data_IF_786262769684
#
_entry.id   IF_786262769684
#
_cell.length_a   1.000
_cell.length_b   1.000
_cell.length_c   1.000
_cell.angle_alpha   90.00
_cell.angle_beta   90.00
_cell.angle_gamma   90.00
#
_symmetry.space_group_name_H-M   'P 1'
#
loop_
_entity.id
_entity.type
_entity.pdbx_description
1 polymer ?
#
# COMPACT_ATOMS: atom_id res chain seq x y z
N UNK A 1 26.81 -3.13 -47.54
CA UNK A 1 24.96 -2.61 -46.79
C UNK A 1 24.60 -2.48 -45.28
N UNK A 2 24.15 -1.40 -44.92
CA UNK A 2 23.72 -1.20 -43.73
C UNK A 2 22.30 -2.15 -43.57
N UNK A 3 22.78 -2.53 -42.48
CA UNK A 3 21.08 -3.23 -41.91
C UNK A 3 20.30 -2.67 -42.25
N UNK A 4 18.73 -2.69 -42.91
CA UNK A 4 18.01 -1.83 -42.51
C UNK A 4 17.42 -2.01 -41.38
N UNK A 5 16.78 -2.76 -40.52
CA UNK A 5 16.98 -3.08 -39.43
C UNK A 5 17.52 -1.78 -37.98
N UNK A 6 18.56 -1.55 -38.63
CA UNK A 6 20.05 -1.16 -37.43
C UNK A 6 19.66 0.88 -37.88
N UNK A 7 19.17 1.40 -39.48
CA UNK A 7 18.64 2.91 -39.52
C UNK A 7 17.47 2.96 -39.18
N UNK A 8 16.11 1.98 -38.98
CA UNK A 8 15.48 2.17 -38.53
C UNK A 8 14.87 2.56 -36.50
N UNK A 9 16.05 1.37 -35.86
CA UNK A 9 16.34 1.52 -34.97
C UNK A 9 16.91 2.99 -34.49
N UNK A 10 17.89 3.10 -34.85
CA UNK A 10 18.46 4.99 -35.20
C UNK A 10 17.54 5.73 -35.05
N UNK A 11 16.64 5.78 -36.38
CA UNK A 11 15.84 7.12 -36.13
C UNK A 11 14.47 6.79 -34.99
N UNK A 12 14.11 5.67 -34.94
CA UNK A 12 12.94 5.84 -33.78
C UNK A 12 13.57 6.08 -32.79
N UNK A 13 14.99 6.03 -32.23
CA UNK A 13 15.79 6.54 -31.10
C UNK A 13 16.05 8.06 -31.12
N UNK A 14 16.36 8.58 -32.40
CA UNK A 14 16.21 9.75 -32.51
C UNK A 14 15.10 10.86 -32.15
N UNK A 15 13.80 10.33 -32.74
CA UNK A 15 12.66 10.84 -32.57
C UNK A 15 11.87 10.81 -30.60
N UNK A 16 12.19 9.61 -30.42
CA UNK A 16 11.90 9.41 -28.77
C UNK A 16 13.15 9.89 -27.99
N UNK A 17 14.02 10.52 -28.53
CA UNK A 17 15.14 11.13 -27.49
C UNK A 17 14.31 12.78 -28.05
N UNK A 18 13.98 13.10 -29.23
CA UNK A 18 13.43 14.29 -29.30
C UNK A 18 12.31 14.86 -28.49
N UNK A 19 11.19 13.87 -28.73
CA UNK A 19 9.99 13.97 -28.10
C UNK A 19 10.04 13.76 -26.35
N UNK A 20 11.16 13.06 -25.86
CA UNK A 20 11.17 13.47 -24.32
C UNK A 20 11.76 14.62 -23.93
N UNK A 21 13.02 14.90 -24.83
CA UNK A 21 13.79 16.15 -24.30
C UNK A 21 12.74 17.76 -24.94
N UNK A 22 11.45 17.75 -25.40
CA UNK A 22 10.68 18.36 -25.21
C UNK A 22 9.22 18.60 -24.38
N UNK A 23 9.22 17.49 -23.04
CA UNK A 23 8.70 17.85 -22.39
C UNK A 23 9.06 17.25 -20.87
N UNK A 24 10.59 17.23 -20.56
CA UNK A 24 11.27 16.80 -19.25
C UNK A 24 11.24 17.93 -18.92
N UNK A 25 11.35 18.12 -16.82
CA UNK A 25 12.00 19.85 -16.71
C UNK A 25 13.34 19.57 -16.72
N UNK A 26 13.92 20.72 -16.94
CA UNK A 26 15.31 20.91 -16.97
C UNK A 26 15.90 20.73 -15.67
N UNK A 27 16.41 19.47 -14.97
CA UNK A 27 17.37 19.35 -14.37
C UNK A 27 17.12 17.49 -13.47
N UNK A 28 17.26 17.07 -14.23
CA UNK A 28 18.52 15.65 -13.95
C UNK A 28 19.50 16.17 -12.73
N UNK A 29 19.55 16.09 -11.37
CA UNK A 29 20.78 16.38 -10.73
C UNK A 29 21.98 15.42 -11.43
N UNK A 30 23.21 16.08 -11.93
CA UNK A 30 24.19 15.35 -12.00
C UNK A 30 24.80 14.75 -11.21
N UNK A 31 25.43 13.36 -11.15
CA UNK A 31 25.61 12.73 -10.27
C UNK A 31 27.01 13.09 -9.22
N UNK A 32 26.54 13.59 -8.33
CA UNK A 32 27.80 14.07 -7.23
C UNK A 32 28.92 13.17 -6.89
N UNK A 33 29.40 12.64 -7.25
CA UNK A 33 30.29 11.63 -7.50
C UNK A 33 31.09 12.26 -6.08
N UNK A 34 30.73 12.01 -4.70
CA UNK A 34 31.49 11.86 -4.32
C UNK A 34 31.28 10.39 -3.11
N UNK A 35 32.53 10.06 -2.80
CA UNK A 35 33.11 9.24 -2.18
C UNK A 35 32.53 8.42 -1.37
N UNK A 36 31.75 7.28 -2.06
CA UNK A 36 30.59 6.54 -1.40
C UNK A 36 31.31 5.83 -0.08
N UNK A 37 31.09 6.14 1.39
CA UNK A 37 32.05 5.38 2.32
C UNK A 37 31.42 3.58 2.48
N UNK A 38 32.56 2.85 2.28
CA UNK A 38 32.60 1.34 1.97
C UNK A 38 31.79 0.96 3.67
N UNK A 39 30.71 0.28 3.27
CA UNK A 39 29.63 -0.57 4.49
C UNK A 39 29.69 -1.75 3.90
N UNK A 40 30.85 -1.71 3.43
CA UNK A 40 30.91 -3.69 2.45
C UNK A 40 31.54 -4.53 3.83
N UNK A 41 32.07 -4.18 5.06
CA UNK A 41 32.45 -4.78 6.45
C UNK A 41 31.46 -4.77 7.40
N UNK A 42 30.35 -4.04 7.27
CA UNK A 42 29.21 -4.06 8.00
C UNK A 42 28.30 -4.87 8.28
N UNK A 43 27.80 -5.27 6.88
CA UNK A 43 26.85 -6.10 6.63
C UNK A 43 26.94 -8.09 6.87
N UNK A 44 27.08 -8.11 7.84
CA UNK A 44 26.77 -10.09 7.86
C UNK A 44 25.30 -10.11 7.02
N UNK A 45 25.46 -11.46 6.27
CA UNK A 45 24.30 -11.62 5.25
C UNK A 45 22.87 -11.94 5.87
N UNK A 46 21.69 -12.11 5.59
CA UNK A 46 20.75 -11.86 5.94
C UNK A 46 20.24 -13.98 6.14
N UNK A 47 20.30 -14.31 7.32
CA UNK A 47 20.31 -15.81 7.54
C UNK A 47 18.97 -16.01 8.26
N UNK A 48 18.35 -15.30 8.77
CA UNK A 48 17.25 -15.95 8.65
C UNK A 48 16.28 -16.31 7.51
N UNK A 49 15.52 -17.22 7.23
CA UNK A 49 14.17 -17.40 6.27
C UNK A 49 12.98 -17.11 7.29
N UNK A 50 12.19 -16.12 6.63
CA UNK A 50 10.74 -15.81 7.15
C UNK A 50 10.33 -17.48 7.06
N UNK A 51 9.12 -17.74 7.70
CA UNK A 51 7.97 -19.06 7.84
C UNK A 51 7.43 -18.64 5.93
N UNK A 52 7.11 -19.66 5.67
CA UNK A 52 6.73 -20.00 4.09
C UNK A 52 5.36 -19.92 4.43
N UNK A 53 4.16 -18.22 5.00
CA UNK A 53 3.16 -17.85 5.14
C UNK A 53 2.79 -17.17 4.23
N UNK A 54 1.62 -16.11 3.77
CA UNK A 54 1.41 -15.43 2.73
C UNK A 54 0.12 -14.89 3.74
N UNK A 55 0.35 -13.53 4.18
CA UNK A 55 -0.70 -12.64 4.52
C UNK A 55 -1.78 -11.82 3.91
N UNK A 56 -2.85 -11.58 4.05
CA UNK A 56 -3.59 -10.26 3.70
C UNK A 56 -4.68 -10.08 4.27
N UNK A 57 -4.75 -8.38 4.18
CA UNK A 57 -5.57 -8.05 5.36
C UNK A 57 -7.48 -7.97 4.44
N UNK A 58 -8.50 -8.12 5.12
CA UNK A 58 -10.09 -7.18 4.55
C UNK A 58 -10.42 -6.59 5.69
N UNK A 59 -10.68 -5.40 5.83
CA UNK A 59 -11.79 -4.64 6.80
C UNK A 59 -12.50 -4.57 6.13
N UNK A 60 -13.92 -4.34 6.84
CA UNK A 60 -15.26 -3.35 5.79
C UNK A 60 -16.21 -4.61 4.85
N UNK A 61 -16.60 -4.14 4.23
CA UNK A 61 -17.78 -5.09 3.62
C UNK A 61 -17.09 -6.09 2.74
N UNK A 62 -17.40 -7.51 3.48
CA UNK A 62 -17.10 -8.88 3.19
C UNK A 62 -17.67 -9.17 1.29
N UNK A 63 -18.79 -8.60 0.93
CA UNK A 63 -19.41 -8.83 -0.46
C UNK A 63 -18.23 -7.69 -1.18
N UNK A 64 -17.72 -6.89 -1.08
CA UNK A 64 -17.16 -6.19 -1.70
C UNK A 64 -15.42 -6.63 -2.20
N UNK A 65 -15.22 -8.31 -1.40
CA UNK A 65 -13.78 -8.94 -0.94
C UNK A 65 -13.53 -9.71 -3.00
N UNK A 66 -12.90 -8.61 -3.45
CA UNK A 66 -12.38 -9.67 -5.09
C UNK A 66 -11.11 -10.56 -4.35
N UNK A 67 -10.82 -11.48 -4.66
CA UNK A 67 -9.63 -12.47 -3.91
C UNK A 67 -8.93 -12.50 -5.14
N UNK A 68 -9.35 -12.25 -6.38
CA UNK A 68 -8.43 -13.12 -7.83
C UNK A 68 -6.91 -12.49 -7.86
N UNK A 69 -6.71 -11.47 -6.89
CA UNK A 69 -4.48 -11.06 -6.90
C UNK A 69 -4.11 -12.10 -6.04
N UNK A 70 -5.57 -12.44 -4.97
CA UNK A 70 -4.78 -13.15 -3.69
C UNK A 70 -4.48 -14.59 -4.05
N UNK A 71 -5.75 -15.21 -5.49
CA UNK A 71 -5.45 -16.71 -5.90
C UNK A 71 -4.25 -16.43 -6.71
N UNK A 72 -3.71 -15.67 -7.79
CA UNK A 72 -2.65 -15.58 -8.29
C UNK A 72 -1.70 -15.75 -7.38
N UNK A 73 -1.16 -15.63 -6.15
CA UNK A 73 -0.87 -15.28 -5.30
C UNK A 73 -0.09 -16.71 -4.46
N UNK A 74 -1.15 -17.43 -4.36
CA UNK A 74 -1.93 -18.59 -3.76
C UNK A 74 -0.74 -19.91 -5.22
N UNK A 75 -1.49 -19.68 -6.19
CA UNK A 75 -1.39 -20.22 -7.35
C UNK A 75 0.04 -20.48 -7.45
N UNK A 76 0.52 -19.00 -7.54
CA UNK A 76 2.40 -19.32 -8.23
C UNK A 76 2.61 -19.57 -6.82
N UNK A 77 2.47 -19.89 -5.87
CA UNK A 77 3.07 -19.98 -4.43
C UNK A 77 2.83 -21.56 -3.87
N UNK A 78 2.57 -22.81 -4.00
CA UNK A 78 1.51 -23.50 -4.31
C UNK A 78 1.92 -24.63 -2.31
N UNK A 79 3.29 -24.45 -2.17
CA UNK A 79 4.45 -24.76 -1.07
C UNK A 79 3.84 -24.02 0.23
N UNK A 80 3.16 -22.43 -0.08
CA UNK A 80 3.33 -21.33 1.00
C UNK A 80 1.69 -20.95 1.43
N UNK A 81 1.55 -21.23 3.20
CA UNK A 81 0.11 -21.11 3.34
C UNK A 81 -0.63 -19.50 3.03
N UNK A 82 -1.54 -19.41 2.01
CA UNK A 82 -2.36 -18.30 2.61
C UNK A 82 -3.07 -18.04 3.01
N UNK A 83 -3.37 -17.06 4.24
CA UNK A 83 -3.79 -16.88 5.42
C UNK A 83 -4.87 -15.17 4.69
N UNK A 84 -5.93 -15.08 4.76
CA UNK A 84 -6.52 -14.28 5.13
C UNK A 84 -7.13 -13.89 6.28
N UNK A 85 -7.00 -12.17 6.61
CA UNK A 85 -7.35 -11.68 8.15
C UNK A 85 -8.93 -11.18 7.79
N UNK A 86 -9.46 -11.37 8.40
CA UNK A 86 -10.99 -10.51 8.74
C UNK A 86 -11.09 -9.86 9.63
N UNK A 87 -11.88 -8.76 9.85
CA UNK A 87 -13.05 -8.47 10.99
C UNK A 87 -14.29 -9.17 10.39
N UNK A 88 -14.84 -9.70 10.95
CA UNK A 88 -16.12 -10.19 10.85
C UNK A 88 -17.01 -9.16 11.45
N UNK A 89 -16.93 -8.79 12.49
CA UNK A 89 -17.59 -8.19 13.42
C UNK A 89 -17.92 -6.46 12.75
N UNK A 90 -17.19 -5.61 11.58
CA UNK A 90 -16.83 -4.53 11.68
C UNK A 90 -17.24 -4.69 9.70
N UNK A 91 -17.94 -5.41 9.18
CA UNK A 91 -18.40 -5.48 7.35
C UNK A 91 -19.22 -4.32 6.93
N UNK A 92 -19.91 -3.91 7.99
CA UNK A 92 -20.58 -3.06 7.85
C UNK A 92 -20.27 -1.43 7.99
N UNK A 93 -19.22 -1.11 8.36
CA UNK A 93 -18.57 0.11 9.02
C UNK A 93 -18.29 0.88 7.71
N UNK A 94 -18.21 0.36 6.57
CA UNK A 94 -18.16 1.36 5.10
C UNK A 94 -19.64 1.61 4.94
N UNK A 95 -20.69 1.16 5.20
CA UNK A 95 -22.26 1.64 4.79
C UNK A 95 -22.92 1.80 6.12
N UNK A 96 -22.31 2.27 7.34
CA UNK A 96 -22.34 3.07 8.65
C UNK A 96 -22.07 4.02 8.01
N UNK A 97 -20.76 4.73 7.74
CA UNK A 97 -20.29 5.99 7.24
C UNK A 97 -20.98 6.45 6.28
N UNK A 98 -21.25 5.81 5.40
CA UNK A 98 -22.42 6.45 4.29
C UNK A 98 -23.17 7.22 4.21
N UNK A 99 -24.25 6.13 5.92
CA UNK A 99 -25.26 6.39 6.04
C UNK A 99 -24.97 7.58 6.89
N UNK A 100 -24.30 7.81 8.25
CA UNK A 100 -23.98 9.32 8.69
C UNK A 100 -23.85 10.00 8.14
N UNK A 101 -22.77 10.23 6.56
CA UNK A 101 -22.47 11.68 6.22
C UNK A 101 -23.88 11.72 5.12
N UNK A 102 -24.45 10.97 4.74
CA UNK A 102 -25.83 11.12 3.87
C UNK A 102 -27.03 11.82 4.62
N UNK A 103 -26.98 11.43 6.06
CA UNK A 103 -27.92 11.76 6.70
C UNK A 103 -27.42 13.14 7.45
N UNK A 104 -26.38 13.58 7.20
CA UNK A 104 -25.71 15.29 7.68
C UNK A 104 -26.08 16.09 6.05
N UNK A 105 -25.43 15.54 5.31
CA UNK A 105 -25.83 16.28 3.89
C UNK A 105 -27.25 16.63 3.91
N UNK A 106 -28.61 15.81 4.25
CA UNK A 106 -30.05 16.33 4.47
C UNK A 106 -30.33 16.73 5.34
N UNK A 107 -29.99 16.77 6.51
CA UNK A 107 -30.09 17.17 7.73
C UNK A 107 -29.52 18.49 7.90
N UNK A 108 -28.50 18.64 7.32
CA UNK A 108 -27.54 20.00 8.52
C UNK A 108 -26.63 19.89 7.04
N UNK A 109 -26.46 20.72 5.50
CA UNK A 109 -26.20 20.79 4.87
C UNK A 109 -24.98 22.45 4.98
N UNK A 110 -25.44 23.22 5.59
CA UNK A 110 -24.83 24.80 6.12
C UNK A 110 -23.27 24.30 6.94
N UNK A 111 -24.01 23.11 7.60
CA UNK A 111 -22.79 22.82 9.09
C UNK A 111 -22.48 21.43 8.57
N UNK A 112 -22.36 21.21 7.70
CA UNK A 112 -22.35 19.49 7.29
C UNK A 112 -20.66 18.77 8.15
N UNK A 113 -19.81 19.59 8.00
CA UNK A 113 -18.48 18.96 8.69
C UNK A 113 -18.44 18.92 9.74
N UNK A 114 -19.14 19.49 10.66
CA UNK A 114 -18.50 19.96 11.90
C UNK A 114 -19.66 19.02 12.71
N UNK A 115 -21.28 18.88 12.20
CA UNK A 115 -22.29 18.13 12.36
C UNK A 115 -22.22 16.93 11.98
N UNK A 116 -21.35 16.24 11.22
CA UNK A 116 -20.72 14.67 10.89
C UNK A 116 -19.68 14.38 12.01
N UNK A 117 -18.60 15.44 12.27
CA UNK A 117 -18.00 15.27 13.33
C UNK A 117 -18.81 14.77 14.65
N UNK A 118 -19.44 15.63 15.15
CA UNK A 118 -20.33 15.59 16.44
C UNK A 118 -20.69 14.16 16.63
N UNK A 119 -21.54 13.95 15.25
CA UNK A 119 -22.17 12.65 15.26
C UNK A 119 -21.54 11.22 15.46
N UNK A 120 -20.23 11.65 14.86
CA UNK A 120 -19.09 10.53 14.72
C UNK A 120 -18.97 10.23 16.09
N UNK A 121 -18.50 11.56 16.54
CA UNK A 121 -17.87 11.77 18.30
C UNK A 121 -19.02 10.65 18.80
N UNK A 122 -20.45 10.91 19.24
CA UNK A 122 -21.35 10.07 19.90
C UNK A 122 -21.86 8.75 19.11
N UNK A 123 -21.32 8.46 18.03
CA UNK A 123 -21.13 6.89 17.47
C UNK A 123 -20.35 6.41 18.02
N UNK A 124 -19.00 7.01 18.29
CA UNK A 124 -17.94 6.09 18.82
C UNK A 124 -18.34 6.03 20.98
N UNK A 125 -19.10 7.44 21.17
CA UNK A 125 -18.96 7.06 22.76
C UNK A 125 -20.28 6.26 22.91
N UNK A 126 -21.28 5.68 21.71
CA UNK A 126 -22.14 4.61 21.90
C UNK A 126 -21.57 3.31 21.76
N UNK A 127 -20.68 3.14 20.30
CA UNK A 127 -19.98 2.09 20.45
C UNK A 127 -19.22 1.44 21.38
N UNK A 128 -17.98 2.19 21.51
CA UNK A 128 -17.00 1.82 21.66
C UNK A 128 -16.61 1.03 23.24
N UNK A 129 -17.38 1.36 24.24
CA UNK A 129 -17.59 1.01 25.50
C UNK A 129 -18.21 -0.28 25.38
N UNK A 130 -19.45 -0.11 24.48
CA UNK A 130 -20.20 -1.83 24.63
C UNK A 130 -19.23 -2.98 24.13
N UNK A 131 -18.44 -2.20 22.54
CA UNK A 131 -17.61 -3.58 21.89
C UNK A 131 -16.97 -4.39 23.15
N UNK A 132 -17.00 -3.94 24.48
CA UNK A 132 -15.68 -4.86 25.25
C UNK A 132 -16.62 -6.07 25.49
N UNK A 133 -18.20 -6.12 25.54
CA UNK A 133 -19.29 -7.39 25.35
C UNK A 133 -18.76 -7.90 24.14
N UNK A 134 -20.01 -8.85 24.00
CA UNK A 134 -20.28 -10.42 23.34
C UNK A 134 -20.89 -9.58 21.88
N UNK A 135 -21.22 -7.92 22.08
CA UNK A 135 -21.54 -7.28 20.70
C UNK A 135 -20.60 -6.67 19.72
N UNK A 136 -20.84 -7.07 18.20
CA UNK A 136 -20.34 -6.68 17.29
C UNK A 136 -20.34 -5.09 16.99
N UNK A 137 -19.55 -4.40 16.49
CA UNK A 137 -19.76 -3.23 15.84
C UNK A 137 -20.89 -3.27 14.92
N UNK A 138 -21.77 -4.36 13.80
CA UNK A 138 -22.06 -4.05 13.26
C UNK A 138 -23.88 -3.57 14.03
N UNK A 139 -23.62 -4.54 15.00
CA UNK A 139 -25.02 -4.81 16.07
C UNK A 139 -24.91 -3.34 16.41
N UNK A 140 -23.91 -3.05 16.72
CA UNK A 140 -24.34 -1.63 17.86
C UNK A 140 -24.10 -0.26 17.21
N UNK A 141 -23.55 -0.50 15.85
CA UNK A 141 -23.99 0.40 14.70
C UNK A 141 -25.58 0.58 13.91
N UNK A 142 -26.06 -0.58 14.30
CA UNK A 142 -27.47 -0.92 13.16
C UNK A 142 -28.48 -0.23 14.85
N UNK A 143 -28.25 -0.28 16.16
CA UNK A 143 -28.86 0.30 17.27
C UNK A 143 -28.56 1.74 16.75
N UNK A 144 -27.44 2.14 16.88
CA UNK A 144 -27.42 3.40 17.12
C UNK A 144 -27.99 4.67 16.15
N UNK A 145 -27.89 4.04 14.91
CA UNK A 145 -28.73 4.56 13.30
C UNK A 145 -30.25 4.37 14.09
N UNK A 146 -30.77 3.32 14.06
CA UNK A 146 -32.37 3.37 14.91
C UNK A 146 -32.35 4.69 16.32
N UNK A 147 -31.42 4.64 17.17
CA UNK A 147 -31.52 5.50 18.01
C UNK A 147 -31.77 6.76 17.14
N UNK A 148 -31.09 6.92 16.43
CA UNK A 148 -31.15 8.61 15.70
C UNK A 148 -31.87 8.40 14.28
N UNK A 149 -32.72 7.39 14.28
CA UNK A 149 -34.15 7.65 13.70
C UNK A 149 -33.07 7.81 12.11
N UNK A 150 -31.79 7.40 12.10
CA UNK A 150 -31.32 7.42 10.44
C UNK A 150 -31.31 5.53 10.05
N UNK A 151 -32.26 5.94 8.43
CA UNK A 151 -32.64 5.11 8.07
C UNK A 151 -31.58 3.76 7.45
N UNK A 152 -31.79 2.56 7.88
CA UNK A 152 -31.03 1.33 6.78
C UNK A 152 -30.89 1.39 5.48
N UNK A 153 -29.86 1.62 5.11
CA UNK A 153 -29.77 1.19 3.72
C UNK A 153 -29.89 -0.47 3.60
N UNK A 154 -30.27 -1.01 2.59
CA UNK A 154 -30.70 -2.49 2.30
C UNK A 154 -28.87 -2.75 2.09
N UNK A 155 -28.86 -3.84 2.29
CA UNK A 155 -27.29 -4.80 2.07
C UNK A 155 -27.36 -5.31 0.88
N UNK A 156 -26.54 -5.59 -0.13
CA UNK A 156 -26.04 -5.85 -1.43
C UNK A 156 -26.30 -7.18 -0.41
N UNK A 157 -26.57 -8.37 -1.85
CA UNK A 157 -26.82 -9.33 -1.60
C UNK A 157 -25.19 -9.80 -2.25
N UNK A 158 -24.21 -10.23 -1.84
CA UNK A 158 -23.46 -10.80 -2.66
C UNK A 158 -22.72 -12.31 -2.42
N UNK A 159 -22.65 -13.41 -2.84
CA UNK A 159 -22.84 -15.05 -2.39
C UNK A 159 -20.86 -14.33 -1.81
N UNK A 160 -20.35 -14.89 -0.45
CA UNK A 160 -19.01 -15.06 -0.20
C UNK A 160 -18.46 -15.71 -1.17
N UNK A 161 -17.26 -15.19 -1.61
CA UNK A 161 -16.43 -15.95 -2.62
C UNK A 161 -15.95 -17.11 -1.88
N UNK A 162 -16.09 -18.34 -2.28
CA UNK A 162 -15.72 -19.66 -2.14
C UNK A 162 -13.95 -19.38 -2.06
N UNK A 163 -13.28 -19.75 -1.13
CA UNK A 163 -11.88 -19.45 -1.15
C UNK A 163 -11.30 -20.77 -0.27
N UNK A 164 -10.41 -21.12 -0.96
CA UNK A 164 -9.34 -22.86 -0.01
C UNK A 164 -8.30 -21.66 0.78
N UNK A 165 -8.25 -19.97 1.01
CA UNK A 165 -7.54 -19.72 1.75
C UNK A 165 -8.07 -19.89 3.66
N UNK A 166 -6.82 -19.92 4.13
CA UNK A 166 -6.98 -20.02 5.41
C UNK A 166 -7.48 -18.22 6.20
N UNK A 167 -8.81 -18.84 6.78
CA UNK A 167 -9.45 -17.38 6.82
C UNK A 167 -9.27 -17.26 8.52
N UNK A 168 -8.84 -16.53 9.01
CA UNK A 168 -8.33 -16.02 10.50
C UNK A 168 -9.24 -14.51 11.07
N UNK A 169 -9.62 -14.61 12.14
CA UNK A 169 -9.93 -13.11 13.22
C UNK A 169 -8.86 -12.32 13.33
N UNK A 170 -9.31 -10.63 12.71
CA UNK A 170 -8.46 -9.97 13.37
C UNK A 170 -8.41 -9.49 15.13
N UNK A 171 -9.75 -10.07 15.21
CA UNK A 171 -9.91 -9.28 16.61
C UNK A 171 -9.33 -10.32 18.02
N UNK A 172 -8.91 -11.57 17.30
CA UNK A 172 -8.28 -12.28 18.03
C UNK A 172 -6.19 -11.71 18.30
N UNK A 173 -5.80 -10.81 17.54
CA UNK A 173 -4.25 -9.97 17.22
C UNK A 173 -4.31 -8.98 18.49
N UNK A 174 -5.49 -8.79 19.04
CA UNK A 174 -5.60 -7.65 20.33
C UNK A 174 -5.62 -8.22 21.59
N UNK A 175 -4.75 -8.91 22.00
CA UNK A 175 -4.93 -9.74 22.74
C UNK A 175 -3.16 -9.54 24.02
N UNK A 176 -3.32 -9.74 25.26
CA UNK A 176 -2.18 -9.41 25.96
C UNK A 176 -1.50 -8.31 25.87
N UNK A 177 0.32 -7.86 25.56
CA UNK A 177 0.38 -6.51 25.47
C UNK A 177 0.20 -5.75 24.02
N UNK A 178 -0.42 -6.17 23.29
CA UNK A 178 -1.44 -5.88 22.17
C UNK A 178 -2.92 -5.08 22.49
N UNK A 179 -3.63 -4.91 23.31
CA UNK A 179 -4.84 -4.97 24.02
C UNK A 179 -4.58 -3.49 23.36
N UNK A 180 -3.88 -2.69 23.92
CA UNK A 180 -3.73 -1.18 23.92
C UNK A 180 -4.26 -0.30 22.01
N UNK A 181 -3.61 -1.38 21.32
CA UNK A 181 -3.88 -0.92 20.31
C UNK A 181 -5.01 -1.15 19.71
N UNK A 182 -5.97 -1.68 20.26
CA UNK A 182 -7.14 -2.08 19.70
C UNK A 182 -8.22 -1.00 20.14
N UNK A 183 -7.88 0.08 20.44
CA UNK A 183 -8.02 1.59 20.97
C UNK A 183 -8.40 2.28 19.47
N UNK A 184 -6.59 2.42 18.94
CA UNK A 184 -6.35 2.56 17.94
C UNK A 184 -6.70 2.62 16.69
N UNK A 185 -6.92 0.85 16.62
CA UNK A 185 -7.66 0.05 15.64
C UNK A 185 -9.35 0.93 15.52
N UNK A 186 -9.83 0.99 16.50
CA UNK A 186 -11.44 1.31 17.08
C UNK A 186 -11.45 2.34 16.42
N UNK A 187 -10.39 3.82 16.67
CA UNK A 187 -10.61 4.99 16.03
C UNK A 187 -10.07 5.27 14.21
N UNK A 188 -10.05 3.93 13.68
CA UNK A 188 -9.71 4.47 12.10
C UNK A 188 -10.81 3.69 11.82
N UNK A 189 -11.26 2.73 12.23
CA UNK A 189 -12.98 2.22 12.20
C UNK A 189 -13.78 2.88 12.18
N UNK A 190 -14.08 2.67 13.31
CA UNK A 190 -15.45 3.70 13.86
C UNK A 190 -15.64 5.36 13.89
N UNK A 191 -14.49 5.86 13.82
CA UNK A 191 -14.56 7.27 13.84
C UNK A 191 -13.68 7.72 12.59
N UNK A 192 -13.56 6.98 11.87
CA UNK A 192 -12.83 7.68 10.23
C UNK A 192 -12.92 6.91 9.04
N UNK A 193 -13.54 5.63 9.82
CA UNK A 193 -13.50 4.73 8.44
C UNK A 193 -12.21 4.35 7.05
N UNK A 194 -11.39 4.46 7.88
CA UNK A 194 -10.14 4.61 7.28
C UNK A 194 -9.38 3.40 7.47
N UNK A 195 -9.77 2.07 6.53
CA UNK A 195 -9.60 0.96 6.59
C UNK A 195 -7.97 0.72 6.34
N UNK A 196 -7.17 2.09 5.62
CA UNK A 196 -6.11 1.55 5.06
C UNK A 196 -5.13 1.87 6.48
N UNK A 197 -5.82 2.57 7.75
CA UNK A 197 -4.62 2.80 8.48
C UNK A 197 -5.04 2.15 9.85
N UNK A 198 -6.09 1.37 9.51
CA UNK A 198 -7.12 0.41 10.29
C UNK A 198 -5.77 -1.19 10.06
N UNK A 199 -5.92 -1.24 8.55
CA UNK A 199 -5.18 -2.60 8.26
C UNK A 199 -3.70 -2.81 8.59
N UNK A 200 -3.20 -0.99 8.32
CA UNK A 200 -1.74 -0.91 8.98
C UNK A 200 -1.36 -1.16 10.25
N UNK A 201 -2.05 -1.33 10.95
CA UNK A 201 -2.14 -1.62 12.62
C UNK A 201 -1.74 -3.34 12.54
N UNK A 202 -2.79 -3.74 11.69
CA UNK A 202 -3.45 -5.01 12.26
C UNK A 202 -1.87 -5.90 10.97
N UNK A 203 -1.56 -5.16 10.33
CA UNK A 203 -0.57 -6.24 9.36
C UNK A 203 0.50 -6.00 10.21
N UNK A 204 1.11 -5.36 11.08
CA UNK A 204 2.17 -5.36 11.85
C UNK A 204 2.14 -6.29 13.12
N UNK A 205 0.85 -6.26 13.58
CA UNK A 205 0.47 -7.34 14.30
C UNK A 205 0.72 -8.61 14.20
N UNK A 206 0.15 -9.36 13.16
CA UNK A 206 0.36 -10.10 11.98
C UNK A 206 1.83 -10.81 12.09
N UNK A 207 2.17 -9.80 11.69
CA UNK A 207 3.43 -10.34 10.84
C UNK A 207 4.66 -10.37 12.42
N UNK A 208 4.27 -9.46 13.64
CA UNK A 208 5.06 -9.61 14.85
C UNK A 208 4.39 -10.97 15.46
N UNK A 209 3.38 -11.29 15.39
CA UNK A 209 2.94 -12.54 16.09
C UNK A 209 3.01 -14.29 14.77
N UNK A 210 2.96 -14.25 13.83
CA UNK A 210 3.37 -15.10 13.26
C UNK A 210 4.34 -15.21 12.07
N UNK A 211 5.01 -13.86 11.87
CA UNK A 211 6.27 -13.98 10.69
C UNK A 211 5.33 -13.60 9.44
N UNK A 212 6.47 -14.25 8.29
CA UNK A 212 5.79 -14.82 7.11
C UNK A 212 5.74 -13.10 6.48
N UNK A 213 5.29 -13.39 5.05
CA UNK A 213 5.24 -12.13 4.19
C UNK A 213 3.49 -11.41 4.11
N UNK A 214 3.32 -10.20 4.89
CA UNK A 214 2.11 -9.77 4.07
C UNK A 214 2.27 -8.51 2.37
N UNK A 215 1.23 -8.79 2.54
CA UNK A 215 0.66 -8.55 0.59
C UNK A 215 -0.62 -7.72 0.71
N UNK A 216 -0.74 -6.51 0.61
CA UNK A 216 -1.70 -5.90 0.07
C UNK A 216 -2.61 -6.71 -1.09
N UNK A 217 -3.87 -6.32 -1.30
CA UNK A 217 -4.77 -7.63 -2.09
C UNK A 217 -4.85 -6.56 -3.65
N UNK A 218 -4.02 -5.75 -3.40
CA UNK A 218 -3.68 -4.65 -5.05
C UNK A 218 -2.24 -4.84 -5.81
N UNK A 219 -2.07 -5.82 -5.20
CA UNK A 219 -0.31 -6.41 -5.31
C UNK A 219 -0.16 -7.69 -5.69
N UNK A 220 0.34 -7.75 -7.21
CA UNK A 220 0.95 -8.81 -7.71
C UNK A 220 2.07 -9.40 -7.44
N UNK A 221 1.91 -10.54 -7.70
CA UNK A 221 3.63 -11.12 -8.03
C UNK A 221 4.42 -10.18 -8.46
N UNK A 222 5.92 -10.97 -8.78
CA UNK A 222 6.88 -10.14 -9.85
C UNK A 222 6.11 -10.51 -11.28
N UNK A 223 6.13 -10.00 -11.95
CA UNK A 223 5.57 -9.86 -13.18
C UNK A 223 6.52 -9.88 -14.83
N UNK A 224 7.73 -9.13 -14.32
CA UNK A 224 8.38 -8.72 -15.25
C UNK A 224 9.13 -9.74 -16.01
N UNK A 225 9.87 -10.54 -15.27
CA UNK A 225 10.40 -11.59 -16.01
C UNK A 225 9.23 -12.33 -17.49
N UNK A 226 8.17 -11.83 -17.44
CA UNK A 226 7.26 -12.70 -18.22
C UNK A 226 6.85 -11.45 -19.58
N UNK A 227 7.75 -10.50 -19.67
CA UNK A 227 7.39 -9.41 -20.29
C UNK A 227 8.96 -9.29 -21.32
N UNK A 228 9.41 -9.97 -22.04
CA UNK A 228 10.94 -10.28 -22.27
C UNK A 228 11.06 -8.78 -23.28
N UNK A 229 10.31 -9.12 -24.36
CA UNK A 229 10.43 -8.06 -26.12
C UNK A 229 9.93 -6.76 -25.29
N UNK A 230 9.33 -6.37 -24.45
CA UNK A 230 8.45 -5.47 -24.06
C UNK A 230 9.80 -5.14 -23.15
N UNK A 231 10.55 -5.48 -21.95
CA UNK A 231 11.42 -5.09 -21.18
C UNK A 231 12.70 -4.98 -22.10
N UNK A 232 13.37 -5.88 -23.16
CA UNK A 232 14.37 -4.95 -24.38
C UNK A 232 13.94 -3.62 -24.96
N UNK A 233 12.99 -3.82 -25.33
CA UNK A 233 11.98 -2.22 -25.92
C UNK A 233 12.30 -1.00 -24.68
N UNK A 234 12.25 -1.22 -23.64
CA UNK A 234 11.80 -0.22 -22.84
C UNK A 234 13.67 0.28 -22.74
N UNK A 235 14.36 -1.13 -22.66
CA UNK A 235 15.57 -0.67 -22.21
C UNK A 235 15.99 0.12 -23.62
N UNK A 236 15.87 -0.04 -24.90
CA UNK A 236 16.25 0.62 -26.25
C UNK A 236 15.88 2.27 -25.97
N UNK A 237 14.56 2.18 -25.74
CA UNK A 237 14.14 3.17 -25.40
C UNK A 237 14.40 4.20 -24.38
N UNK A 238 15.16 4.02 -23.19
CA UNK A 238 15.58 4.53 -22.43
C UNK A 238 14.64 5.03 -21.17
N UNK A 239 13.45 3.84 -20.90
CA UNK A 239 12.51 4.30 -20.04
C UNK A 239 12.06 2.61 -19.57
N UNK A 240 13.67 2.33 -18.83
CA UNK A 240 13.19 1.05 -18.07
C UNK A 240 12.04 1.47 -16.47
N UNK A 241 11.07 0.42 -16.97
CA UNK A 241 9.87 0.47 -14.67
C UNK A 241 9.37 1.86 -14.83
N UNK A 242 9.33 2.45 -16.20
CA UNK A 242 8.29 3.31 -16.26
C UNK A 242 6.63 2.49 -15.89
N UNK A 243 5.85 3.52 -14.40
CA UNK A 243 4.12 2.80 -14.04
C UNK A 243 3.89 2.53 -15.15
N UNK A 244 3.14 3.57 -16.15
CA UNK A 244 2.40 3.61 -17.25
C UNK A 244 2.56 1.88 -18.01
N UNK A 245 3.59 1.55 -18.17
CA UNK A 245 3.95 0.49 -18.73
C UNK A 245 3.98 -0.42 -17.88
N UNK A 246 4.58 -0.69 -16.61
CA UNK A 246 3.92 -2.16 -15.57
C UNK A 246 2.68 -2.05 -15.39
N UNK A 247 2.12 -0.48 -15.26
CA UNK A 247 0.12 -0.74 -15.55
C UNK A 247 -0.41 -1.81 -16.46
N UNK A 248 0.35 -1.42 -18.00
CA UNK A 248 0.02 -2.39 -18.75
C UNK A 248 0.17 -3.40 -19.16
N UNK A 249 1.57 -4.10 -18.83
CA UNK A 249 1.73 -5.21 -18.12
C UNK A 249 0.84 -5.76 -17.63
N UNK A 250 0.86 -5.78 -16.23
CA UNK A 250 -0.80 -6.15 -15.12
C UNK A 250 -1.90 -6.10 -15.63
N UNK A 251 -2.08 -5.41 -16.24
CA UNK A 251 -3.96 -5.22 -16.99
C UNK A 251 -3.61 -6.39 -18.42
N UNK A 252 -2.69 -6.59 -18.94
CA UNK A 252 -2.90 -7.30 -20.07
C UNK A 252 -2.43 -9.19 -19.26
N UNK A 253 -1.52 -9.43 -18.11
CA UNK A 253 -1.50 -10.63 -17.44
C UNK A 253 -3.13 -10.61 -16.63
N UNK A 254 -4.09 -10.23 -16.19
CA UNK A 254 -4.85 -10.52 -15.28
C UNK A 254 -6.41 -10.45 -16.87
N UNK A 255 -6.42 -9.73 -17.72
CA UNK A 255 -7.18 -9.91 -19.07
C UNK A 255 -6.86 -11.32 -19.30
N UNK A 256 -5.57 -11.77 -19.75
CA UNK A 256 -5.14 -13.18 -20.03
C UNK A 256 -5.41 -14.18 -19.41
N UNK A 257 -5.41 -14.21 -17.70
CA UNK A 257 -6.11 -14.96 -16.98
C UNK A 257 -7.68 -15.43 -16.50
N UNK A 258 -8.37 -14.13 -16.87
CA UNK A 258 -9.39 -14.18 -16.68
C UNK A 258 -10.14 -14.41 -17.56
N UNK A 259 -9.81 -14.49 -19.07
CA UNK A 259 -10.49 -15.03 -20.48
C UNK A 259 -10.29 -13.92 -21.05
N UNK A 260 -9.77 -13.50 -21.98
CA UNK A 260 -9.56 -12.63 -22.88
C UNK A 260 -10.96 -11.80 -23.13
N UNK A 261 -10.84 -10.43 -23.18
CA UNK A 261 -12.62 -9.59 -23.53
C UNK A 261 -11.68 -9.55 -25.02
N UNK A 262 -13.38 -9.06 -25.64
CA UNK A 262 -13.07 -7.70 -26.75
C UNK A 262 -12.60 -6.36 -26.54
N UNK A 263 -12.65 -5.82 -25.44
CA UNK A 263 -12.05 -4.68 -24.74
C UNK A 263 -10.44 -4.62 -24.52
N UNK A 264 -9.85 -6.10 -24.43
CA UNK A 264 -8.41 -6.21 -24.03
C UNK A 264 -7.63 -5.04 -24.50
N UNK A 265 -7.68 -4.93 -25.92
CA UNK A 265 -6.38 -4.27 -26.31
C UNK A 265 -6.52 -2.49 -25.92
N UNK A 266 -7.94 -2.12 -25.67
CA UNK A 266 -8.55 -0.36 -25.49
C UNK A 266 -8.09 -0.39 -24.00
N UNK A 267 -8.47 -1.40 -23.10
CA UNK A 267 -7.55 -1.39 -21.64
C UNK A 267 -6.54 -1.11 -21.91
N UNK A 268 -5.52 -1.76 -22.60
CA UNK A 268 -3.69 -1.85 -22.36
C UNK A 268 -3.59 -0.46 -23.25
N UNK A 269 -4.00 -0.34 -24.38
CA UNK A 269 -4.28 1.32 -25.11
C UNK A 269 -4.22 2.23 -23.98
N UNK A 270 -5.38 2.72 -22.90
CA UNK A 270 -5.55 3.33 -21.68
C UNK A 270 -4.14 3.40 -21.15
N UNK A 271 -3.94 2.49 -20.99
CA UNK A 271 -2.82 2.72 -19.73
C UNK A 271 -1.85 3.66 -20.50
N UNK A 272 -1.57 3.52 -21.46
CA UNK A 272 -0.52 4.42 -22.21
C UNK A 272 -0.68 5.49 -23.10
N UNK A 273 -1.61 6.25 -22.53
CA UNK A 273 -2.12 7.56 -23.22
C UNK A 273 -0.99 8.60 -23.08
N UNK A 274 -0.18 8.47 -22.08
CA UNK A 274 0.74 9.35 -21.81
C UNK A 274 1.87 9.79 -23.18
N UNK A 275 1.97 8.41 -23.24
CA UNK A 275 3.12 7.90 -24.61
C UNK A 275 2.60 8.69 -25.95
N UNK A 276 3.46 9.28 -26.56
CA UNK A 276 2.81 9.76 -28.38
C UNK A 276 2.85 7.96 -28.57
N UNK A 277 1.93 8.58 -29.61
CA UNK A 277 1.46 7.77 -30.86
C UNK A 277 2.47 6.44 -31.59
N UNK A 278 3.33 7.02 -31.59
CA UNK A 278 4.57 6.33 -32.44
C UNK A 278 5.28 5.04 -31.33
N UNK A 279 4.94 5.70 -30.27
CA UNK A 279 5.48 4.49 -29.24
C UNK A 279 4.54 3.86 -28.71
N UNK A 280 3.14 4.16 -28.42
CA UNK A 280 2.40 3.58 -27.77
C UNK A 280 2.06 2.21 -29.02
N UNK A 281 1.77 2.41 -29.89
CA UNK A 281 0.87 1.39 -30.67
C UNK A 281 2.49 -0.04 -30.90
N UNK A 282 3.88 0.37 -30.93
CA UNK A 282 4.36 -0.97 -30.97
C UNK A 282 4.70 -1.65 -29.74
N UNK A 283 4.51 -0.90 -28.29
CA UNK A 283 4.73 -0.76 -27.05
C UNK A 283 3.53 -2.22 -26.49
N UNK A 284 2.43 -1.83 -27.03
CA UNK A 284 0.89 -2.36 -26.79
C UNK A 284 1.36 -3.21 -27.64
N UNK A 285 1.69 -3.95 -28.42
CA UNK A 285 1.88 -4.81 -29.21
C UNK A 285 2.92 -5.75 -28.79
N UNK A 286 4.01 -4.91 -28.47
CA UNK A 286 5.21 -6.12 -27.95
C UNK A 286 4.31 -6.83 -26.27
N UNK A 287 3.43 -5.65 -25.63
CA UNK A 287 2.94 -6.12 -24.40
C UNK A 287 1.93 -7.52 -25.01
N UNK A 288 1.12 -7.13 -25.76
CA UNK A 288 0.21 -8.33 -26.28
C UNK A 288 1.10 -9.55 -26.48
N UNK A 289 2.22 -9.32 -27.47
CA UNK A 289 2.57 -10.70 -27.74
C UNK A 289 3.82 -11.35 -26.64
N UNK A 290 4.13 -10.57 -25.23
CA UNK A 290 4.43 -11.58 -24.53
C UNK A 290 3.78 -11.68 -23.13
N UNK A 291 2.18 -11.21 -23.69
CA UNK A 291 1.16 -12.01 -22.74
C UNK A 291 0.31 -13.00 -23.35
N UNK A 292 0.43 -13.60 -24.48
CA UNK A 292 -0.53 -14.15 -25.28
C UNK A 292 -0.23 -15.59 -24.79
N UNK A 293 1.19 -15.70 -24.49
CA UNK A 293 1.61 -17.35 -24.28
C UNK A 293 1.63 -17.50 -22.66
N UNK A 294 1.23 -16.54 -21.97
CA UNK A 294 1.29 -16.78 -20.56
C UNK A 294 0.36 -17.50 -19.67
N UNK A 295 0.56 -18.74 -18.91
CA UNK A 295 -0.36 -19.15 -18.27
C UNK A 295 0.13 -18.72 -17.09
N UNK A 296 -0.67 -19.16 -15.56
CA UNK A 296 -0.78 -19.10 -14.24
C UNK A 296 0.43 -19.64 -14.12
N UNK A 297 1.14 -21.24 -14.04
CA UNK A 297 2.17 -21.72 -13.58
C UNK A 297 3.50 -20.77 -14.45
N UNK A 298 3.54 -19.91 -15.04
CA UNK A 298 4.50 -19.45 -15.75
C UNK A 298 4.93 -17.99 -14.89
N UNK A 299 4.23 -17.60 -13.89
CA UNK A 299 4.49 -16.87 -12.75
C UNK A 299 5.61 -17.86 -11.78
N UNK A 300 6.80 -16.84 -11.61
CA UNK A 300 7.64 -17.12 -10.92
C UNK A 300 7.09 -17.18 -9.09
N UNK A 301 7.38 -18.63 -8.82
CA UNK A 301 7.07 -19.13 -7.40
C UNK A 301 8.21 -17.74 -6.57
N UNK A 302 7.51 -17.11 -5.41
CA UNK A 302 8.69 -16.89 -4.36
C UNK A 302 9.55 -17.23 -3.93
N UNK A 303 10.83 -17.07 -3.77
CA UNK A 303 12.03 -17.90 -3.58
C UNK A 303 11.81 -17.53 -2.02
N UNK A 304 12.85 -18.32 -1.06
CA UNK A 304 12.92 -18.39 0.57
C UNK A 304 13.42 -16.51 0.38
N UNK A 305 12.51 -16.35 1.07
CA UNK A 305 13.09 -14.57 1.38
C UNK A 305 13.76 -14.80 2.86
N UNK A 306 15.17 -14.48 2.65
CA UNK A 306 16.09 -14.30 3.91
C UNK A 306 15.92 -12.97 4.17
N UNK A 307 16.12 -12.67 6.06
CA UNK A 307 16.00 -11.04 6.02
C UNK A 307 16.86 -10.94 7.50
N UNK A 308 17.14 -10.22 8.34
CA UNK A 308 17.70 -9.94 9.63
C UNK A 308 16.50 -10.19 10.32
N UNK A 309 17.35 -11.16 11.51
CA UNK A 309 15.96 -11.52 12.28
C UNK A 309 15.19 -10.36 13.46
N UNK A 310 15.77 -9.74 13.61
CA UNK A 310 15.32 -8.43 14.11
C UNK A 310 14.47 -7.15 13.76
N UNK A 311 14.67 -7.12 12.17
CA UNK A 311 14.45 -6.36 10.92
C UNK A 311 13.51 -6.75 10.14
N UNK A 312 12.22 -5.80 9.55
CA UNK A 312 11.93 -6.05 8.77
C UNK A 312 12.30 -6.08 7.08
N UNK A 313 11.65 -6.95 6.24
CA UNK A 313 11.92 -6.34 4.61
C UNK A 313 10.82 -5.22 4.47
N UNK A 314 10.88 -4.66 3.30
CA UNK A 314 9.50 -3.93 2.73
C UNK A 314 9.47 -3.69 1.49
N UNK A 315 8.72 -3.86 0.46
CA UNK A 315 8.48 -3.42 -0.70
C UNK A 315 9.34 -2.17 -1.07
N UNK A 316 10.06 -1.86 -2.04
CA UNK A 316 10.65 -1.21 -3.27
C UNK A 316 10.87 -1.40 -4.19
N UNK A 317 11.04 -0.47 -5.25
CA UNK A 317 10.98 -0.21 -6.49
C UNK A 317 12.66 0.02 -6.64
N UNK A 318 13.43 -0.60 -7.89
CA UNK A 318 14.74 -0.50 -8.24
C UNK A 318 15.05 0.83 -8.52
N UNK A 319 14.06 1.29 -9.08
CA UNK A 319 14.33 2.49 -10.54
C UNK A 319 14.00 3.61 -9.27
N UNK A 320 13.42 3.33 -8.47
CA UNK A 320 13.01 4.81 -7.69
C UNK A 320 13.75 4.58 -5.94
N UNK A 321 14.84 5.09 -5.79
CA UNK A 321 15.37 5.02 -4.37
C UNK A 321 14.68 5.74 -3.78
N UNK A 322 15.28 5.32 -2.49
CA UNK A 322 14.58 6.24 -1.62
C UNK A 322 12.70 6.33 -0.76
N UNK A 323 12.70 5.87 -2.28
CA UNK A 323 10.98 5.41 -1.98
C UNK A 323 10.39 4.07 -1.30
N UNK A 324 9.74 3.88 -0.59
CA UNK A 324 9.21 2.54 0.14
C UNK A 324 7.60 2.64 0.58
N UNK A 325 7.59 1.27 0.25
CA UNK A 325 6.15 1.10 0.38
C UNK A 325 5.84 -0.17 1.38
N UNK A 326 4.83 0.08 2.31
CA UNK A 326 4.23 -1.17 3.03
C UNK A 326 3.20 -2.27 2.50
N UNK A 327 3.24 -2.34 0.94
CA UNK A 327 1.95 -3.08 0.41
C UNK A 327 2.90 -4.73 0.46
N UNK A 328 4.09 -4.64 0.52
CA UNK A 328 4.73 -5.75 1.04
C UNK A 328 5.35 -5.75 2.16
N UNK A 329 5.26 -6.47 3.62
CA UNK A 329 6.71 -6.93 4.54
C UNK A 329 6.50 -7.76 5.08
N UNK A 330 7.93 -8.51 5.26
CA UNK A 330 8.14 -9.48 5.47
C UNK A 330 9.16 -9.65 6.76
N UNK A 331 8.86 -10.41 7.68
CA UNK A 331 9.88 -10.61 8.96
C UNK A 331 9.80 -11.71 9.86
N UNK A 332 10.91 -12.85 10.28
CA UNK A 332 10.83 -12.94 11.27
C UNK A 332 9.07 -12.97 12.69
N UNK A 333 8.90 -13.89 12.83
CA UNK A 333 8.31 -14.18 14.22
C UNK A 333 8.79 -12.77 15.42
N UNK A 334 7.97 -12.83 15.73
CA UNK A 334 9.00 -11.72 17.06
C UNK A 334 9.80 -10.66 16.76
N UNK A 335 10.29 -10.23 15.82
CA UNK A 335 10.95 -9.19 15.38
C UNK A 335 11.02 -7.91 15.89
N UNK A 336 12.19 -7.30 16.68
CA UNK A 336 12.30 -6.43 17.29
C UNK A 336 11.71 -4.99 16.29
N UNK A 337 12.32 -4.51 15.48
CA UNK A 337 11.85 -3.64 14.42
C UNK A 337 10.16 -3.17 14.21
N UNK A 338 9.64 -4.75 14.10
CA UNK A 338 8.07 -4.71 13.77
C UNK A 338 6.86 -4.07 15.31
N UNK A 339 8.23 -4.97 16.59
CA UNK A 339 7.52 -4.57 18.25
C UNK A 339 7.78 -2.89 18.07
N UNK A 340 9.01 -2.12 17.99
CA UNK A 340 9.45 -0.65 17.61
C UNK A 340 8.41 -0.11 16.90
N UNK A 341 7.59 -0.62 15.53
CA UNK A 341 7.02 0.56 14.70
C UNK A 341 5.50 0.05 15.50
N UNK A 342 5.02 -1.30 16.10
CA UNK A 342 4.04 -0.90 16.80
C UNK A 342 3.78 0.29 18.08
N UNK A 343 4.71 -0.52 18.98
CA UNK A 343 4.80 0.58 20.13
C UNK A 343 5.05 2.07 19.48
N UNK A 344 5.79 2.47 18.54
CA UNK A 344 5.31 3.74 17.48
C UNK A 344 4.01 4.53 17.64
N UNK A 345 3.21 3.35 16.77
CA UNK A 345 1.92 3.99 16.07
C UNK A 345 1.49 3.97 17.61
N UNK A 346 1.49 3.24 18.92
CA UNK A 346 0.54 3.54 20.03
C UNK A 346 1.09 4.93 20.58
N UNK A 347 2.62 5.04 20.73
CA UNK A 347 2.91 6.35 21.10
C UNK A 347 2.18 7.67 20.58
N UNK A 348 2.13 7.73 19.20
CA UNK A 348 1.73 8.73 18.38
C UNK A 348 0.04 9.07 18.33
N UNK A 349 -0.66 7.62 18.29
CA UNK A 349 -1.66 7.79 19.32
C UNK A 349 -2.22 8.24 20.55
N UNK A 350 -1.04 8.05 21.73
CA UNK A 350 -1.16 8.43 22.76
C UNK A 350 -1.11 10.60 22.63
N UNK A 351 -0.26 10.75 22.04
CA UNK A 351 0.01 11.89 21.68
C UNK A 351 -1.34 12.78 21.05
N UNK A 352 -1.60 12.11 19.88
CA UNK A 352 -3.25 12.94 19.40
C UNK A 352 -4.39 12.84 20.92
N UNK A 353 -4.71 11.85 21.36
CA UNK A 353 -5.17 11.91 22.46
C UNK A 353 -5.02 12.73 23.45
N UNK A 354 -3.78 13.33 23.91
CA UNK A 354 -3.24 13.90 24.82
C UNK A 354 -3.31 15.32 24.39
N UNK A 355 -3.74 15.71 23.39
CA UNK A 355 -4.01 17.15 22.20
C UNK A 355 -5.34 17.12 22.16
N UNK A 356 -6.31 16.28 22.80
CA UNK A 356 -7.86 16.10 22.35
C UNK A 356 -8.02 15.69 20.25
N UNK A 357 -7.09 15.76 19.58
CA UNK A 357 -7.02 15.75 18.00
C UNK A 357 -7.45 14.32 17.62
N UNK A 358 -7.93 13.54 18.40
CA UNK A 358 -9.14 12.27 17.88
C UNK A 358 -10.31 12.85 17.86
N UNK A 359 -11.06 13.58 18.73
CA UNK A 359 -12.11 14.19 19.09
C UNK A 359 -12.81 15.78 18.52
N UNK A 360 -11.60 16.18 18.41
CA UNK A 360 -11.45 17.72 17.92
C UNK A 360 -11.15 17.87 16.16
N UNK A 361 -11.64 18.64 15.39
CA UNK A 361 -11.12 19.64 14.61
C UNK A 361 -9.57 19.93 14.69
N UNK A 362 -8.52 20.01 14.08
CA UNK A 362 -7.29 20.70 14.11
C UNK A 362 -6.95 21.17 12.81
N UNK A 363 -7.22 22.01 11.88
CA UNK A 363 -6.27 22.45 11.00
C UNK A 363 -5.02 22.68 10.54
N UNK A 364 -4.35 23.30 11.28
CA UNK A 364 -2.98 23.28 11.39
C UNK A 364 -1.97 22.62 12.40
N UNK A 365 -1.00 22.58 11.92
CA UNK A 365 -0.14 22.06 13.14
C UNK A 365 0.77 23.42 13.70
N UNK A 366 1.24 23.04 14.71
CA UNK A 366 2.79 24.09 15.05
C UNK A 366 3.85 23.39 15.05
N UNK A 367 4.98 24.28 14.35
CA UNK A 367 5.82 23.60 13.92
C UNK A 367 7.11 23.74 15.10
N UNK A 368 6.46 23.79 16.38
CA UNK A 368 7.20 23.88 17.76
C UNK A 368 7.74 22.15 18.09
N UNK A 369 6.79 21.37 17.48
CA UNK A 369 6.83 20.05 17.97
C UNK A 369 6.49 18.72 16.66
N UNK A 370 7.90 17.99 16.62
CA UNK A 370 7.49 17.35 15.25
C UNK A 370 6.59 16.39 15.46
N UNK A 371 5.89 15.82 15.98
CA UNK A 371 4.49 15.22 15.82
C UNK A 371 3.73 15.91 16.04
N UNK A 372 3.57 17.15 15.65
CA UNK A 372 2.40 18.15 15.61
C UNK A 372 1.54 17.95 14.41
N UNK A 373 2.27 18.01 13.30
CA UNK A 373 1.99 16.97 11.90
C UNK A 373 0.79 16.20 12.41
N UNK A 374 0.95 15.91 13.02
CA UNK A 374 -0.76 14.33 13.27
C UNK A 374 -1.62 15.08 13.76
N UNK A 375 -1.52 16.42 14.10
CA UNK A 375 -2.73 16.53 15.20
C UNK A 375 -3.74 16.84 14.08
N UNK A 376 -3.59 17.28 12.66
CA UNK A 376 -4.69 17.30 11.54
C UNK A 376 -5.68 15.83 11.37
N UNK A 377 -5.27 14.81 12.05
CA UNK A 377 -5.79 13.18 11.86
C UNK A 377 -6.81 13.38 11.54
N UNK A 378 -7.53 13.86 12.25
CA UNK A 378 -9.20 14.57 12.20
C UNK A 378 -9.34 15.00 10.91
N UNK A 379 -9.09 16.30 10.51
CA UNK A 379 -9.49 16.92 9.39
C UNK A 379 -8.66 16.13 7.95
N UNK A 380 -7.44 15.41 8.18
CA UNK A 380 -6.99 14.50 7.01
C UNK A 380 -8.55 13.69 6.32
N UNK A 381 -9.19 13.35 7.25
CA UNK A 381 -10.23 12.14 7.17
C UNK A 381 -11.17 12.89 5.68
N UNK A 382 -11.10 13.97 5.68
CA UNK A 382 -12.36 15.22 5.60
C UNK A 382 -11.71 15.59 4.11
N UNK A 383 -10.30 16.05 3.76
CA UNK A 383 -9.80 16.59 2.73
C UNK A 383 -9.19 15.40 1.95
N UNK A 384 -8.92 14.14 2.54
CA UNK A 384 -8.05 12.83 1.66
C UNK A 384 -6.63 13.51 1.31
N UNK A 385 -5.88 13.91 1.82
CA UNK A 385 -4.40 14.03 1.67
C UNK A 385 -3.07 12.57 2.13
N UNK A 386 -4.04 12.32 3.18
CA UNK A 386 -2.78 10.99 3.53
C UNK A 386 -2.22 10.74 3.94
N UNK A 387 -1.06 12.46 4.46
CA UNK A 387 -0.02 12.43 4.84
C UNK A 387 -0.13 12.33 6.25
N UNK A 388 -1.31 12.90 6.97
CA UNK A 388 -1.06 11.75 8.35
C UNK A 388 -1.24 10.53 8.55
N UNK A 389 -1.80 10.22 7.82
CA UNK A 389 -1.75 8.49 8.07
C UNK A 389 -0.83 7.89 7.45
N UNK A 390 0.29 8.31 6.29
CA UNK A 390 1.53 8.06 6.05
C UNK A 390 2.37 8.12 6.96
N UNK A 391 2.34 9.24 8.20
CA UNK A 391 3.31 9.63 9.44
C UNK A 391 2.81 8.63 10.38
N UNK A 392 1.42 8.29 10.33
CA UNK A 392 0.88 7.90 11.58
C UNK A 392 1.37 6.03 12.18
N UNK A 393 0.93 5.44 11.02
CA UNK A 393 0.64 4.16 10.80
C UNK A 393 1.59 3.22 9.33
N UNK A 394 1.58 4.04 8.36
CA UNK A 394 1.75 3.65 7.01
C UNK A 394 3.11 3.85 6.81
N UNK A 395 3.84 3.84 5.30
CA UNK A 395 5.17 3.44 5.21
C UNK A 395 6.19 4.69 5.72
N UNK A 396 5.59 5.76 5.95
CA UNK A 396 6.45 7.12 6.64
C UNK A 396 6.77 6.51 7.65
N UNK A 397 6.22 6.58 8.66
CA UNK A 397 6.15 5.92 10.18
C UNK A 397 7.32 4.24 9.98
N UNK A 398 6.87 3.79 9.27
CA UNK A 398 7.62 2.40 8.86
C UNK A 398 9.37 2.67 8.86
N UNK A 399 9.63 3.80 7.70
CA UNK A 399 10.78 4.34 7.09
C UNK A 399 11.27 4.88 8.16
N UNK A 400 10.58 6.19 8.90
CA UNK A 400 11.34 6.46 10.18
C UNK A 400 11.77 6.03 10.89
N UNK A 401 11.21 4.70 11.75
CA UNK A 401 11.83 3.52 12.70
C UNK A 401 13.16 3.46 11.97
N UNK A 402 13.08 2.64 10.73
CA UNK A 402 14.32 2.09 10.21
C UNK A 402 15.08 3.14 10.36
N UNK A 403 15.06 4.17 9.91
CA UNK A 403 16.12 5.26 10.06
C UNK A 403 16.49 5.28 10.91
N UNK A 404 15.91 5.45 12.10
CA UNK A 404 16.28 6.03 13.81
C UNK A 404 17.11 4.77 14.65
N UNK A 405 16.32 3.43 13.88
CA UNK A 405 17.42 2.49 14.28
C UNK A 405 18.53 2.07 13.59
N UNK A 406 18.59 2.26 12.04
CA UNK A 406 19.99 2.42 12.00
C UNK A 406 20.73 3.61 12.14
N UNK A 407 20.31 4.74 12.49
CA UNK A 407 21.53 5.67 12.77
C UNK A 407 21.68 5.58 14.34
N UNK A 408 20.81 4.55 15.33
CA UNK A 408 21.72 4.28 16.46
C UNK A 408 22.51 2.70 16.13
N UNK A 409 22.49 1.58 15.45
CA UNK A 409 22.74 0.80 15.45
C UNK A 409 24.15 0.85 14.98
N UNK A 410 24.51 1.90 13.73
CA UNK A 410 25.36 2.04 12.81
C UNK A 410 26.20 3.24 13.37
N UNK A 411 25.70 3.64 14.88
CA UNK A 411 26.50 4.93 15.42
C UNK A 411 26.85 5.98 14.22
N UNK A 412 25.51 6.53 13.13
CA UNK A 412 25.58 7.48 12.40
C UNK A 412 25.93 8.80 13.09
N UNK A 413 26.52 9.83 12.35
CA UNK A 413 26.29 11.56 12.60
C UNK A 413 24.99 12.41 12.07
N UNK A 414 24.88 12.92 12.69
CA UNK A 414 23.38 13.65 12.70
C UNK A 414 23.82 14.42 11.62
N UNK A 415 24.84 14.40 10.64
CA UNK A 415 25.40 15.10 9.46
C UNK A 415 25.21 14.12 7.98
N UNK A 416 25.18 12.89 8.52
CA UNK A 416 24.24 11.92 7.00
C UNK A 416 22.94 11.70 6.96
N UNK A 417 22.80 12.69 6.12
CA UNK A 417 21.56 12.46 5.15
C UNK A 417 20.73 11.46 5.62
N UNK A 418 19.49 11.47 5.87
CA UNK A 418 18.26 10.16 5.74
C UNK A 418 18.28 9.68 5.28
N UNK A 419 18.23 10.67 3.48
CA UNK A 419 17.97 10.12 2.02
C UNK A 419 19.27 8.97 1.85
N UNK A 420 20.56 9.30 2.21
CA UNK A 420 21.47 8.56 1.84
C UNK A 420 21.66 7.38 2.55
N UNK A 421 21.29 7.11 4.15
CA UNK A 421 21.03 5.53 4.68
C UNK A 421 19.26 5.04 4.15
N UNK A 422 18.72 5.58 3.74
CA UNK A 422 17.30 5.28 2.68
C UNK A 422 17.90 4.66 1.96
N UNK A 423 18.55 5.25 0.81
CA UNK A 423 19.24 4.57 -0.15
C UNK A 423 20.05 3.45 -0.31
N UNK A 424 20.93 3.15 0.81
CA UNK A 424 21.88 2.45 1.30
C UNK A 424 20.99 1.16 1.14
N UNK A 425 19.96 1.32 2.42
CA UNK A 425 18.78 0.06 2.73
C UNK A 425 18.00 -0.53 1.48
N UNK A 426 18.26 0.21 0.74
CA UNK A 426 17.57 -0.54 -0.61
C UNK A 426 18.24 -1.13 -1.20
N UNK A 427 19.33 -1.50 -1.16
CA UNK A 427 20.65 -1.94 -2.04
C UNK A 427 19.88 -3.56 -1.86
N UNK A 428 19.92 -4.51 -2.58
CA UNK A 428 19.56 -5.51 -2.54
C UNK A 428 20.74 -6.76 -1.47
N UNK A 429 21.43 -6.54 -0.56
CA UNK A 429 22.48 -6.68 0.40
C UNK A 429 22.00 -6.25 1.56
N UNK A 430 21.35 -5.60 2.18
CA UNK A 430 20.93 -5.31 3.12
C UNK A 430 20.01 -6.40 3.46
N UNK A 431 19.02 -7.21 2.84
CA UNK A 431 18.18 -8.04 3.22
C UNK A 431 16.96 -6.98 3.84
N UNK A 432 16.63 -5.46 3.29
CA UNK A 432 15.54 -4.73 4.06
C UNK A 432 14.44 -4.76 2.57
N UNK A 433 15.04 -4.36 1.52
CA UNK A 433 14.29 -3.79 0.26
C UNK A 433 13.97 -5.64 0.39
N UNK A 434 12.59 -5.30 -0.85
CA UNK A 434 12.17 -6.37 -1.48
C UNK A 434 11.46 -6.03 -3.04
N UNK A 435 11.83 -6.57 -3.69
CA UNK A 435 11.56 -6.10 -5.67
C UNK A 435 10.88 -7.03 -6.00
N UNK A 436 10.37 -8.40 -5.40
CA UNK A 436 10.06 -9.67 -5.88
C UNK A 436 8.13 -9.37 -6.14
N UNK A 437 7.30 -8.48 -6.62
CA UNK A 437 6.22 -7.89 -6.34
C UNK A 437 5.65 -6.86 -7.43
N UNK A 438 4.72 -6.35 -8.09
CA UNK A 438 4.13 -5.64 -9.19
C UNK A 438 3.28 -4.92 -7.94
N UNK A 439 3.26 -3.54 -8.17
CA UNK A 439 2.61 -2.51 -7.72
C UNK A 439 1.65 -1.56 -8.22
N UNK A 440 1.79 -1.59 -9.72
CA UNK A 440 1.70 -0.71 -10.64
C UNK A 440 -0.12 -1.62 -11.21
N UNK A 441 -0.68 -1.82 -10.65
CA UNK A 441 -2.08 -2.61 -10.87
C UNK A 441 -3.47 -1.88 -10.97
N UNK A 442 -4.22 -2.70 -11.98
CA UNK A 442 -5.73 -2.03 -11.95
C UNK A 442 -6.19 -1.68 -10.95
N UNK A 443 -6.37 -2.63 -9.99
CA UNK A 443 -6.58 -2.23 -8.37
C UNK A 443 -5.99 -1.05 -7.73
N UNK A 444 -4.70 -0.77 -7.85
CA UNK A 444 -3.91 -0.16 -7.06
C UNK A 444 -4.22 1.27 -7.41
N UNK A 445 -4.44 1.38 -9.37
CA UNK A 445 -4.66 2.90 -9.98
C UNK A 445 -6.34 2.83 -9.18
N UNK A 446 -6.83 2.14 -8.58
CA UNK A 446 -8.74 2.53 -8.27
C UNK A 446 -8.65 2.74 -6.34
N UNK A 447 -7.46 2.19 -5.68
CA UNK A 447 -7.36 2.79 -4.44
C UNK A 447 -7.76 4.17 -4.19
N UNK A 448 -8.69 3.39 -3.21
CA UNK A 448 -9.88 5.11 -2.76
C UNK A 448 -9.09 5.78 -1.71
N UNK A 449 -8.15 5.54 -1.04
CA UNK A 449 -7.70 6.29 0.26
C UNK A 449 -6.89 7.51 -0.49
N UNK A 450 -6.29 7.61 -0.85
CA UNK A 450 -5.23 8.49 -2.14
C UNK A 450 -6.47 9.63 -3.05
N UNK A 451 -7.61 9.57 -3.63
CA UNK A 451 -8.14 9.85 -4.20
C UNK A 451 -7.91 11.65 -4.39
N UNK A 452 -7.32 12.07 -3.47
CA UNK A 452 -6.70 13.37 -3.35
C UNK A 452 -5.12 13.98 -4.08
N UNK A 453 -4.41 12.80 -3.55
CA UNK A 453 -3.17 12.99 -4.72
C UNK A 453 -2.89 12.40 -5.61
N UNK A 454 -3.88 11.50 -5.96
CA UNK A 454 -3.63 11.29 -8.37
C UNK A 454 -3.67 12.48 -8.90
N UNK A 455 -4.04 14.29 -8.69
CA UNK A 455 -4.41 14.56 -9.66
C UNK A 455 -3.36 15.59 -9.18
N UNK A 456 -2.31 15.74 -8.20
CA UNK A 456 -1.20 16.55 -7.89
C UNK A 456 0.20 15.62 -8.42
N UNK A 457 0.33 14.34 -8.74
CA UNK A 457 1.56 14.10 -9.22
C UNK A 457 2.52 14.01 -10.31
N UNK A 458 1.43 14.44 -10.58
CA UNK A 458 2.38 15.77 -11.97
C UNK A 458 2.89 16.79 -11.78
N UNK A 459 2.56 17.54 -10.42
CA UNK A 459 3.13 18.66 -9.72
C UNK A 459 3.60 18.64 -9.06
N UNK A 460 4.23 17.63 -8.41
CA UNK A 460 4.89 17.23 -7.08
C UNK A 460 6.22 16.42 -7.20
N UNK A 461 6.26 15.94 -8.67
CA UNK A 461 7.50 15.32 -8.68
C UNK A 461 9.00 16.31 -8.47
#
# INVERSE_FOLDING_TARGET
MKDPHDDFKRRLRAEIVAAFNQRAPQTLPQEINRPRPDVSHIAHKPEYRIPDLIHTVWIGDRHSLDLSYIQIWKAANPNKTCCLWVDSGSHDCQRFHHQLANHVKTTRPCDRHDALLRLQNEAFAFIHPQMAGEKTFNALAAQFLALKGIPEQPRPVSPTPASDLQINEIASLFTGKFAALRRCYDYEVILRGNFAAASDIVRLLILYRFGGLYIDRDTLPDIDGLFTTTNAWQHLVGIPGHHAITRAKSTALLIRLRAPNEDALAQIRACLLSFPEPLREPLCQAIIADTAPVRLADIRALEPIACYRDLPVLSALSWLPETWFSNVIGCAPGAKGVSIMLRTIHKRYRFLESNNAIFTLIASHDNRHYLSRLLPWRYESLIKTGEVTLALTGPGMIVEVLLALGYQILKLSEEIPPAFLSEAMHGAYPGIAFFSHTLDTPLSARSTWMNGLCNNRESAR
#
